data_IF_305461381530
#
_entry.id   IF_305461381530
#
_cell.length_a   1.000
_cell.length_b   1.000
_cell.length_c   1.000
_cell.angle_alpha   90.00
_cell.angle_beta   90.00
_cell.angle_gamma   90.00
#
_symmetry.space_group_name_H-M   'P 1'
#
loop_
_entity.id
_entity.type
_entity.pdbx_description
1 polymer ?
#
# COMPACT_ATOMS: atom_id res chain seq x y z
N UNK A 1 -1.33 18.54 -34.49
CA UNK A 1 -1.65 18.89 -33.31
C UNK A 1 -2.40 18.02 -31.95
N UNK A 2 -3.77 16.93 -32.71
CA UNK A 2 -3.80 16.46 -31.71
C UNK A 2 -3.15 15.20 -31.00
N UNK A 3 -2.40 14.80 -31.71
CA UNK A 3 -1.50 13.42 -31.29
C UNK A 3 -0.26 13.85 -30.13
N UNK A 4 0.30 14.50 -30.05
CA UNK A 4 1.15 15.29 -28.64
C UNK A 4 0.03 15.23 -27.42
N UNK A 5 -0.78 15.61 -27.75
CA UNK A 5 -1.87 15.73 -26.43
C UNK A 5 -2.24 14.54 -25.91
N UNK A 6 -2.55 13.44 -26.63
CA UNK A 6 -3.00 12.14 -26.12
C UNK A 6 -1.79 11.28 -25.90
N UNK A 7 -0.33 12.15 -26.56
CA UNK A 7 0.61 10.80 -25.75
C UNK A 7 1.20 11.63 -24.32
N UNK A 8 1.10 12.68 -24.27
CA UNK A 8 1.45 13.46 -22.66
C UNK A 8 0.26 13.15 -21.78
N UNK A 9 -1.22 12.87 -22.30
CA UNK A 9 -2.13 12.30 -21.37
C UNK A 9 -1.89 10.90 -20.80
N UNK A 10 -1.31 9.97 -21.86
CA UNK A 10 -1.09 8.49 -21.77
C UNK A 10 0.48 8.25 -20.74
N UNK A 11 1.35 9.19 -21.22
CA UNK A 11 2.71 9.52 -20.21
C UNK A 11 2.58 9.47 -18.77
N UNK A 12 1.65 11.14 -18.87
CA UNK A 12 1.59 11.55 -17.51
C UNK A 12 0.04 9.83 -16.44
N UNK A 13 -0.35 9.55 -16.96
CA UNK A 13 -2.01 8.50 -16.46
C UNK A 13 -0.45 7.23 -15.72
N UNK A 14 0.36 6.95 -17.04
CA UNK A 14 1.08 5.84 -16.62
C UNK A 14 2.09 6.27 -16.03
N UNK A 15 3.11 7.27 -15.82
CA UNK A 15 3.96 7.75 -14.62
C UNK A 15 2.87 8.15 -13.56
N UNK A 16 1.96 8.46 -13.08
CA UNK A 16 1.08 8.48 -12.24
C UNK A 16 0.83 7.65 -11.54
N UNK A 17 0.78 6.24 -12.29
CA UNK A 17 0.14 5.06 -12.02
C UNK A 17 1.71 4.11 -11.31
N UNK A 18 2.50 4.17 -12.04
CA UNK A 18 3.91 3.72 -11.49
C UNK A 18 4.89 4.39 -10.37
N UNK A 19 4.62 5.98 -10.13
CA UNK A 19 4.52 6.89 -8.83
C UNK A 19 4.04 6.42 -7.68
N UNK A 20 2.67 6.20 -8.16
CA UNK A 20 1.73 5.32 -7.00
C UNK A 20 1.72 3.97 -5.64
N UNK A 21 2.49 3.16 -6.43
CA UNK A 21 2.89 2.01 -6.33
C UNK A 21 4.11 1.86 -5.59
N UNK A 22 4.07 2.33 -4.46
CA UNK A 22 5.12 1.90 -3.28
C UNK A 22 5.14 0.27 -3.03
N UNK A 23 5.96 -0.20 -3.08
CA UNK A 23 5.88 -1.49 -2.98
C UNK A 23 6.57 -1.51 -1.78
N UNK A 24 5.69 -1.45 -0.42
CA UNK A 24 5.70 -1.76 0.93
C UNK A 24 5.76 -2.93 1.57
N UNK A 25 6.83 -3.40 1.32
CA UNK A 25 7.06 -5.26 1.48
C UNK A 25 6.86 -5.12 3.35
N UNK A 26 5.53 -6.51 3.76
CA UNK A 26 5.79 -6.23 5.35
C UNK A 26 6.90 -6.75 5.81
N UNK A 27 7.51 -6.63 6.98
CA UNK A 27 7.82 -7.51 7.88
C UNK A 27 7.59 -8.09 9.14
N UNK A 28 7.62 -9.65 9.78
CA UNK A 28 6.87 -10.61 10.12
C UNK A 28 5.20 -10.85 9.93
N UNK A 29 4.13 -10.82 11.38
CA UNK A 29 2.92 -10.95 10.86
C UNK A 29 2.95 -12.32 9.83
N UNK A 30 1.55 -12.64 9.77
CA UNK A 30 1.11 -13.53 8.81
C UNK A 30 1.54 -13.49 7.24
N UNK A 31 1.62 -12.00 6.71
CA UNK A 31 1.78 -11.94 5.05
C UNK A 31 2.61 -12.79 4.38
N UNK A 32 3.89 -13.55 5.45
CA UNK A 32 4.93 -14.03 4.63
C UNK A 32 5.68 -12.81 3.80
N UNK A 33 6.39 -12.09 4.01
CA UNK A 33 7.00 -10.73 3.23
C UNK A 33 6.09 -10.40 2.18
N UNK A 34 4.64 -10.53 1.94
CA UNK A 34 3.96 -10.03 0.80
C UNK A 34 3.92 -8.41 1.16
N UNK A 35 3.72 -7.54 -0.13
CA UNK A 35 3.59 -6.36 -0.65
C UNK A 35 1.87 -5.81 0.53
N UNK A 36 2.10 -4.85 0.86
CA UNK A 36 0.99 -4.32 1.17
C UNK A 36 0.17 -3.89 0.54
N UNK A 37 -1.19 -3.96 -0.10
CA UNK A 37 -1.72 -3.63 -0.77
C UNK A 37 -2.01 -2.55 -0.42
N UNK A 38 -2.44 -1.59 -1.35
CA UNK A 38 -3.51 0.64 -0.81
C UNK A 38 -3.63 0.57 -1.93
N UNK A 39 -5.26 1.07 -1.53
CA UNK A 39 -5.81 1.15 -0.68
C UNK A 39 -6.60 -0.35 -0.26
N UNK A 40 -6.28 -0.41 1.53
CA UNK A 40 -7.08 -2.05 2.13
C UNK A 40 -8.18 -0.94 2.82
N UNK A 41 -9.34 -2.24 2.90
CA UNK A 41 -10.52 -1.90 3.43
C UNK A 41 -10.12 -3.19 5.18
N UNK A 42 -10.31 -1.80 6.12
CA UNK A 42 -10.15 -2.60 7.46
C UNK A 42 -11.40 -1.66 8.08
N UNK A 43 -12.08 -2.70 9.29
CA UNK A 43 -12.93 -1.85 10.60
C UNK A 43 -13.65 -0.85 9.71
N UNK A 44 -14.61 -1.13 8.27
CA UNK A 44 -15.33 -0.11 7.76
C UNK A 44 -14.94 0.94 7.14
N UNK A 45 -13.40 1.18 7.09
CA UNK A 45 -12.82 2.58 6.29
C UNK A 45 -11.77 1.58 5.63
N UNK A 46 -11.25 2.64 4.50
CA UNK A 46 -9.87 2.57 3.26
C UNK A 46 -8.88 3.39 4.04
N UNK A 47 -7.76 2.69 4.02
CA UNK A 47 -6.43 2.74 4.13
C UNK A 47 -5.22 2.59 3.06
N UNK A 48 -4.83 4.14 2.63
CA UNK A 48 -4.11 4.09 1.54
C UNK A 48 -2.78 3.69 2.35
N UNK A 49 -2.05 3.94 3.77
CA UNK A 49 -1.07 3.87 4.40
C UNK A 49 -1.65 2.69 5.37
N UNK A 50 0.31 2.49 6.17
CA UNK A 50 -0.01 2.11 7.43
C UNK A 50 -0.61 2.34 8.39
N UNK A 51 -1.87 1.49 9.29
CA UNK A 51 -2.52 1.85 10.21
C UNK A 51 -1.59 1.62 11.72
N UNK A 52 -1.63 2.39 12.59
CA UNK A 52 -1.75 1.77 14.23
C UNK A 52 -2.97 1.18 14.97
N UNK A 53 -4.01 1.17 14.05
CA UNK A 53 -5.49 0.61 14.60
C UNK A 53 -5.25 -0.66 14.99
N UNK A 54 -5.45 -1.14 16.08
CA UNK A 54 -5.34 -2.55 16.42
C UNK A 54 -3.67 -2.85 16.66
N UNK A 55 -2.72 -2.20 15.96
CA UNK A 55 -1.86 -2.71 16.11
C UNK A 55 -1.55 -3.44 17.37
N UNK A 56 -0.50 -4.14 17.62
CA UNK A 56 0.39 -4.76 18.31
C UNK A 56 1.90 -4.35 18.23
N UNK A 57 2.11 -3.43 19.84
CA UNK A 57 2.98 -3.07 20.27
C UNK A 57 3.15 -1.72 19.38
N UNK A 58 2.47 -0.89 19.26
CA UNK A 58 2.50 0.43 18.58
C UNK A 58 3.37 0.34 17.44
N UNK A 59 3.24 -0.41 16.82
CA UNK A 59 4.55 -0.86 15.60
C UNK A 59 2.86 -0.66 13.99
N UNK A 60 3.11 -0.01 13.40
CA UNK A 60 1.97 0.39 12.35
C UNK A 60 2.49 -0.95 11.28
N UNK A 61 0.94 -1.47 10.84
CA UNK A 61 0.88 -2.42 9.94
C UNK A 61 0.06 -2.25 9.03
N UNK A 62 0.41 -3.23 8.29
CA UNK A 62 -0.77 -2.92 6.72
C UNK A 62 -1.53 -4.02 6.45
N UNK A 63 -2.58 -4.26 5.67
CA UNK A 63 -3.00 -5.48 5.05
C UNK A 63 -2.10 -5.98 3.52
N UNK A 64 -2.44 -7.02 3.17
CA UNK A 64 -1.34 -6.98 1.52
C UNK A 64 -2.90 -7.70 0.99
N UNK A 65 -3.86 -7.81 1.49
CA UNK A 65 -5.22 -7.67 0.64
C UNK A 65 -6.25 -6.28 1.20
N UNK A 66 -6.98 -6.29 -0.41
CA UNK A 66 -8.02 -5.13 -0.54
C UNK A 66 -9.22 -5.47 0.18
N UNK A 67 -9.65 -6.33 0.56
CA UNK A 67 -10.00 -6.55 1.92
C UNK A 67 -10.12 -7.49 2.82
N UNK A 68 -9.98 -6.74 4.61
CA UNK A 68 -9.46 -7.97 5.11
C UNK A 68 -9.84 -9.09 5.58
N UNK A 69 -10.32 -10.08 4.60
CA UNK A 69 -10.90 -11.16 4.55
C UNK A 69 -10.13 -12.58 5.53
N UNK A 70 -9.23 -12.68 5.07
CA UNK A 70 -8.41 -13.73 5.16
C UNK A 70 -7.35 -13.06 6.72
N UNK A 71 -7.25 -11.95 7.15
CA UNK A 71 -6.89 -11.66 8.40
C UNK A 71 -5.29 -11.35 7.70
N UNK A 72 -4.74 -11.49 6.64
CA UNK A 72 -3.20 -11.17 6.12
C UNK A 72 -2.54 -10.08 6.29
N UNK A 73 -1.80 -9.58 7.37
CA UNK A 73 -1.40 -8.31 7.32
C UNK A 73 0.43 -8.92 7.63
N UNK A 74 1.03 -7.77 7.98
CA UNK A 74 2.38 -7.57 8.49
C UNK A 74 2.73 -6.34 8.55
N UNK A 75 3.61 -6.32 9.26
CA UNK A 75 4.41 -4.96 10.38
C UNK A 75 5.18 -4.04 8.96
N UNK A 76 5.23 -2.63 8.78
CA UNK A 76 5.40 -2.16 7.94
C UNK A 76 6.80 -1.45 8.27
N UNK A 77 7.83 -1.88 7.34
CA UNK A 77 9.11 -0.90 7.38
C UNK A 77 8.82 0.34 8.10
N UNK A 78 8.90 0.87 9.33
CA UNK A 78 9.23 2.08 9.53
C UNK A 78 10.77 2.68 8.73
N UNK A 79 9.71 4.00 8.15
CA UNK A 79 11.36 4.83 7.77
C UNK A 79 12.30 5.39 8.87
N UNK A 80 12.80 4.74 10.16
CA UNK A 80 13.51 4.93 11.00
C UNK A 80 14.69 4.25 10.14
N UNK A 81 15.00 4.99 8.90
CA UNK A 81 16.16 5.14 8.87
C UNK A 81 17.59 5.16 9.91
N UNK A 82 18.10 4.05 9.78
CA UNK A 82 19.23 3.51 10.34
C UNK A 82 19.51 4.09 12.14
#
# INVERSE_FOLDING_TARGET
>A
EIRWTTYLITTTFFLLFFIHFSELYTIEGNAAGRPCMFPFFYENQWYSSCTLIDSINNQHWCSVETKFEHQTWGFCPTNSEY
#
